data_IF_032505191084
#
_entry.id   IF_032505191084
#
_cell.length_a   1.000
_cell.length_b   1.000
_cell.length_c   1.000
_cell.angle_alpha   90.00
_cell.angle_beta   90.00
_cell.angle_gamma   90.00
#
_symmetry.space_group_name_H-M   'P 1'
#
loop_
_entity.id
_entity.type
_entity.pdbx_description
1 polymer ?
#
# COMPACT_ATOMS: atom_id res chain seq x y z
N UNK A 1 -3.97 0.22 -76.17
CA UNK A 1 -2.59 -0.61 -75.72
C UNK A 1 -1.44 -0.38 -75.11
N UNK A 2 -0.86 -1.20 -74.27
CA UNK A 2 -1.06 -2.21 -73.45
C UNK A 2 -0.46 -1.90 -72.00
N UNK A 3 -1.16 -1.85 -70.58
CA UNK A 3 -0.91 -3.32 -69.89
C UNK A 3 0.44 -4.06 -69.33
N UNK A 4 0.00 -3.95 -67.75
CA UNK A 4 1.00 -4.74 -67.06
C UNK A 4 2.88 -4.19 -67.02
N UNK A 5 3.30 -4.43 -65.75
CA UNK A 5 2.69 -5.03 -64.17
C UNK A 5 3.47 -4.14 -63.47
N UNK A 6 2.37 -4.94 -62.39
CA UNK A 6 2.82 -4.93 -61.17
C UNK A 6 3.47 -6.27 -60.59
N UNK A 7 5.08 -6.52 -59.79
CA UNK A 7 5.67 -7.43 -59.74
C UNK A 7 5.23 -8.17 -57.75
N UNK A 8 4.67 -8.22 -57.51
CA UNK A 8 4.53 -8.89 -56.58
C UNK A 8 6.12 -9.25 -55.47
N UNK A 9 6.13 -8.21 -54.28
CA UNK A 9 6.85 -9.07 -53.16
C UNK A 9 5.85 -10.21 -52.47
N UNK A 10 6.14 -11.05 -52.52
CA UNK A 10 5.71 -12.44 -52.28
C UNK A 10 6.35 -12.35 -50.68
N UNK A 11 5.17 -12.50 -49.86
CA UNK A 11 4.93 -13.03 -48.43
C UNK A 11 6.01 -14.26 -48.28
N UNK A 12 6.45 -14.15 -47.56
CA UNK A 12 7.27 -15.49 -46.81
C UNK A 12 6.20 -15.23 -45.45
N UNK A 13 5.27 -16.09 -45.39
CA UNK A 13 4.85 -16.49 -44.33
C UNK A 13 5.68 -17.68 -43.55
N UNK A 14 5.89 -17.24 -42.25
CA UNK A 14 6.74 -18.20 -41.49
C UNK A 14 5.96 -19.17 -41.61
N UNK A 15 6.70 -21.00 -42.50
CA UNK A 15 6.15 -22.04 -42.18
C UNK A 15 6.10 -21.92 -40.41
N UNK A 16 5.24 -21.63 -39.65
CA UNK A 16 4.72 -22.44 -38.04
C UNK A 16 4.71 -23.53 -37.93
N UNK A 17 6.09 -24.66 -37.57
CA UNK A 17 5.94 -26.27 -37.68
C UNK A 17 4.89 -26.18 -36.61
N UNK A 18 4.59 -27.39 -37.50
CA UNK A 18 3.24 -28.35 -36.53
C UNK A 18 3.28 -28.81 -35.25
N UNK A 19 4.76 -28.71 -34.75
CA UNK A 19 5.47 -28.82 -33.42
C UNK A 19 5.07 -27.04 -32.42
N UNK A 20 4.79 -26.27 -33.52
CA UNK A 20 4.82 -24.91 -32.40
C UNK A 20 3.24 -24.70 -32.17
N UNK A 21 2.53 -25.97 -32.96
CA UNK A 21 0.65 -25.64 -32.49
C UNK A 21 0.84 -26.83 -31.68
N UNK A 22 1.34 -27.90 -31.26
CA UNK A 22 1.45 -28.68 -30.21
C UNK A 22 2.00 -28.51 -28.94
N UNK A 23 2.90 -27.52 -28.79
CA UNK A 23 3.81 -27.04 -27.61
C UNK A 23 3.18 -26.32 -27.15
N UNK A 24 2.77 -25.10 -27.80
CA UNK A 24 2.09 -23.52 -27.49
C UNK A 24 1.11 -23.75 -26.22
N UNK A 25 -0.23 -24.98 -26.21
CA UNK A 25 -1.39 -24.95 -25.37
C UNK A 25 -0.47 -25.86 -24.14
N UNK A 26 0.34 -26.47 -24.28
CA UNK A 26 0.80 -27.26 -23.22
C UNK A 26 1.53 -26.63 -22.21
N UNK A 27 2.87 -25.98 -23.22
CA UNK A 27 3.63 -24.50 -22.13
C UNK A 27 2.56 -23.46 -21.45
N UNK A 28 1.29 -22.97 -21.90
CA UNK A 28 0.34 -22.17 -21.43
C UNK A 28 -0.21 -23.43 -20.60
N UNK A 29 -1.37 -24.17 -20.54
CA UNK A 29 -1.39 -24.60 -19.41
C UNK A 29 -0.39 -24.79 -18.54
N UNK A 30 0.61 -25.20 -18.49
CA UNK A 30 1.65 -25.59 -17.48
C UNK A 30 2.17 -24.14 -16.72
N UNK A 31 2.57 -22.96 -17.71
CA UNK A 31 2.17 -21.68 -16.90
C UNK A 31 0.85 -21.68 -16.21
N UNK A 32 0.19 -21.60 -16.61
CA UNK A 32 -1.31 -21.31 -15.86
C UNK A 32 -1.04 -22.02 -14.82
N UNK A 33 -1.18 -22.86 -14.67
CA UNK A 33 -1.09 -23.69 -13.35
C UNK A 33 0.10 -23.36 -12.61
N UNK A 34 1.66 -23.31 -12.91
CA UNK A 34 2.56 -22.65 -11.78
C UNK A 34 2.10 -21.50 -11.39
N UNK A 35 1.26 -20.24 -12.49
CA UNK A 35 0.74 -19.49 -11.86
C UNK A 35 -0.18 -19.05 -10.50
N UNK A 36 -0.86 -20.52 -10.72
CA UNK A 36 -2.35 -20.75 -9.75
C UNK A 36 -1.38 -21.33 -8.42
N UNK A 37 -0.52 -22.13 -9.02
CA UNK A 37 0.32 -22.66 -7.47
C UNK A 37 1.11 -22.05 -6.58
N UNK A 38 2.00 -21.17 -7.41
CA UNK A 38 2.11 -19.80 -6.75
C UNK A 38 1.44 -18.72 -6.08
N UNK A 39 0.35 -18.01 -6.70
CA UNK A 39 -0.75 -17.47 -6.05
C UNK A 39 -1.30 -17.84 -4.44
N UNK A 40 -1.53 -19.61 -5.00
CA UNK A 40 -2.47 -20.47 -3.38
C UNK A 40 -1.01 -20.34 -2.52
N UNK A 41 0.32 -21.19 -3.02
CA UNK A 41 1.51 -20.57 -2.29
C UNK A 41 1.79 -19.37 -1.41
N UNK A 42 1.61 -18.55 -2.18
CA UNK A 42 2.00 -17.01 -1.52
C UNK A 42 0.28 -16.39 -0.66
N UNK A 43 -0.93 -17.35 -0.98
CA UNK A 43 -1.78 -16.80 -0.04
C UNK A 43 -1.46 -17.69 1.13
N UNK A 44 -1.31 -18.59 0.58
CA UNK A 44 -1.44 -19.65 2.13
C UNK A 44 -0.28 -18.80 3.48
N UNK A 45 0.98 -18.48 2.66
CA UNK A 45 1.66 -17.61 3.53
C UNK A 45 1.42 -16.22 3.92
N UNK A 46 0.81 -15.35 3.69
CA UNK A 46 0.30 -14.46 3.37
C UNK A 46 -1.15 -14.66 4.94
N UNK A 47 -1.97 -15.84 4.48
CA UNK A 47 -3.11 -15.78 5.42
C UNK A 47 -2.55 -16.74 6.98
N UNK A 48 -1.27 -16.97 6.59
CA UNK A 48 -0.71 -18.05 7.58
C UNK A 48 -0.87 -16.66 9.41
N UNK A 49 0.04 -16.05 9.06
CA UNK A 49 0.11 -14.73 10.43
C UNK A 49 -0.87 -14.61 11.04
N UNK A 50 -2.37 -13.91 9.72
CA UNK A 50 -3.23 -13.40 10.29
C UNK A 50 -3.93 -14.59 10.98
N UNK A 51 -4.06 -16.12 10.56
CA UNK A 51 -4.99 -17.16 11.25
C UNK A 51 -4.17 -17.40 12.58
N UNK A 52 -2.57 -17.63 12.59
CA UNK A 52 -2.27 -17.38 13.73
C UNK A 52 -2.71 -16.53 15.01
N UNK A 53 -2.64 -14.88 14.76
CA UNK A 53 -3.25 -13.73 15.41
C UNK A 53 -4.40 -14.23 16.08
N UNK A 54 -5.65 -14.93 14.97
CA UNK A 54 -7.28 -15.44 15.34
C UNK A 54 -6.88 -16.34 16.28
N UNK A 55 -6.12 -17.02 16.00
CA UNK A 55 -5.98 -18.52 16.93
C UNK A 55 -5.45 -17.72 18.13
N UNK A 56 -4.45 -17.23 18.70
CA UNK A 56 -4.10 -16.77 19.87
C UNK A 56 -4.73 -15.68 20.37
N UNK A 57 -5.71 -15.03 19.99
CA UNK A 57 -7.07 -13.97 20.20
C UNK A 57 -8.04 -15.06 21.12
N UNK A 58 -8.19 -16.16 20.67
CA UNK A 58 -9.16 -17.54 21.30
C UNK A 58 -8.63 -18.15 22.40
N UNK A 59 -7.51 -17.78 22.49
CA UNK A 59 -6.23 -18.95 23.39
C UNK A 59 -6.69 -18.36 24.54
N UNK A 60 -6.62 -19.32 25.99
CA UNK A 60 -6.15 -18.86 27.34
C UNK A 60 -4.74 -18.33 27.34
N UNK A 61 -4.66 -17.48 27.67
CA UNK A 61 -3.08 -16.74 28.05
C UNK A 61 -1.77 -17.79 28.90
N UNK A 62 -2.43 -18.95 29.29
CA UNK A 62 -1.33 -20.11 29.97
C UNK A 62 -1.28 -20.88 28.40
N UNK A 63 -1.75 -20.91 27.33
CA UNK A 63 -1.65 -21.55 26.25
C UNK A 63 -0.88 -20.98 25.07
N UNK A 64 -1.28 -19.76 25.06
CA UNK A 64 -0.82 -18.47 23.89
C UNK A 64 0.68 -19.28 23.48
N UNK A 65 1.38 -19.49 23.90
CA UNK A 65 2.84 -19.68 23.58
C UNK A 65 3.26 -21.32 22.93
N UNK A 66 2.12 -21.92 23.56
CA UNK A 66 2.05 -23.34 23.39
C UNK A 66 2.88 -23.66 21.83
N UNK A 67 2.73 -23.04 21.03
CA UNK A 67 3.00 -23.65 19.76
C UNK A 67 1.74 -24.38 19.03
N UNK A 68 0.47 -24.18 19.09
CA UNK A 68 -0.38 -25.65 19.08
C UNK A 68 -0.66 -24.77 17.73
N UNK A 69 -1.46 -25.41 16.84
CA UNK A 69 -2.32 -24.78 15.89
C UNK A 69 -3.73 -24.38 15.63
N UNK A 70 -3.74 -24.98 17.22
CA UNK A 70 -5.65 -24.95 17.37
C UNK A 70 -5.53 -24.87 18.99
N UNK A 71 -6.21 -24.41 19.79
CA UNK A 71 -6.46 -23.93 20.94
C UNK A 71 -7.01 -25.60 21.69
N UNK A 72 -6.61 -25.36 22.99
CA UNK A 72 -7.72 -26.95 23.30
C UNK A 72 -8.67 -26.67 24.19
N UNK A 73 -8.72 -25.30 24.18
CA UNK A 73 -9.89 -24.85 25.19
C UNK A 73 -9.97 -23.16 24.65
N UNK A 74 -10.58 -23.25 23.61
CA UNK A 74 -10.80 -21.67 22.77
C UNK A 74 -12.16 -21.13 23.82
N UNK A 75 -11.81 -20.09 23.99
CA UNK A 75 -12.84 -18.78 25.07
C UNK A 75 -12.58 -17.38 24.11
N UNK A 76 -13.87 -16.86 24.52
CA UNK A 76 -13.68 -15.28 24.17
C UNK A 76 -13.55 -14.21 25.19
N UNK A 77 -12.60 -15.03 26.61
CA UNK A 77 -12.77 -14.31 27.85
C UNK A 77 -11.35 -13.09 27.14
N UNK A 78 -10.69 -13.04 26.76
CA UNK A 78 -9.71 -11.91 26.16
C UNK A 78 -10.73 -10.86 25.30
N UNK A 79 -11.73 -11.27 24.82
CA UNK A 79 -12.41 -10.44 23.88
C UNK A 79 -13.23 -9.54 25.50
N UNK A 80 -14.24 -10.51 26.14
CA UNK A 80 -14.45 -9.54 27.16
C UNK A 80 -13.94 -9.22 28.05
N UNK A 81 -12.64 -9.22 28.67
CA UNK A 81 -11.71 -8.53 29.08
C UNK A 81 -11.29 -7.32 28.18
N UNK A 82 -11.16 -7.24 27.12
CA UNK A 82 -10.53 -5.65 26.45
C UNK A 82 -12.16 -4.81 25.95
N UNK A 83 -13.33 -5.56 25.90
CA UNK A 83 -14.73 -4.80 25.64
C UNK A 83 -15.03 -4.19 27.05
N UNK A 84 -14.65 -5.03 28.48
CA UNK A 84 -15.36 -4.76 29.10
C UNK A 84 -14.54 -3.96 30.13
N UNK A 85 -13.10 -3.91 29.68
CA UNK A 85 -11.73 -3.08 30.84
C UNK A 85 -11.19 -3.80 31.61
N UNK A 86 -11.54 -4.87 32.11
CA UNK A 86 -11.37 -6.02 33.16
C UNK A 86 -10.05 -5.89 33.66
N UNK A 87 -8.96 -5.38 33.18
CA UNK A 87 -7.68 -5.29 33.09
C UNK A 87 -7.10 -4.20 33.29
N UNK A 88 -6.18 -3.69 33.91
CA UNK A 88 -5.59 -2.31 34.54
C UNK A 88 -4.73 -2.08 33.29
N UNK A 89 -4.24 -2.63 32.80
CA UNK A 89 -3.64 -1.98 31.33
C UNK A 89 -4.78 -1.65 29.94
N UNK A 90 -6.56 -1.97 29.95
CA UNK A 90 -7.26 -1.94 29.13
C UNK A 90 -8.48 -0.80 29.50
N UNK A 91 -8.13 -0.53 30.97
CA UNK A 91 -8.68 0.89 31.46
C UNK A 91 -9.10 2.25 30.47
N UNK A 92 -8.14 1.98 29.35
CA UNK A 92 -8.55 3.43 28.51
C UNK A 92 -8.53 3.14 26.76
N UNK A 93 -8.72 1.25 26.43
CA UNK A 93 -8.76 0.61 25.28
C UNK A 93 -9.91 1.74 24.71
N UNK A 94 -11.00 2.10 24.75
CA UNK A 94 -11.93 3.03 24.25
C UNK A 94 -11.07 4.26 23.89
N UNK A 95 -10.40 5.05 24.91
CA UNK A 95 -10.19 5.88 24.28
C UNK A 95 -8.82 6.48 23.30
N UNK A 96 -8.04 5.19 23.56
CA UNK A 96 -6.63 4.69 22.84
C UNK A 96 -7.22 4.46 21.52
N UNK A 97 -7.68 3.69 21.19
CA UNK A 97 -9.20 3.72 20.18
C UNK A 97 -9.51 4.95 19.32
N UNK A 98 -10.58 5.35 20.20
CA UNK A 98 -10.71 6.66 19.98
C UNK A 98 -9.56 7.95 19.12
N UNK A 99 -8.67 7.80 19.76
CA UNK A 99 -6.97 8.61 19.58
C UNK A 99 -6.51 8.20 18.62
N UNK A 100 -6.03 6.88 18.30
CA UNK A 100 -5.80 5.79 16.84
C UNK A 100 -6.73 6.68 15.81
N UNK A 101 -7.88 6.29 16.12
CA UNK A 101 -8.94 6.42 14.96
C UNK A 101 -8.67 7.94 14.48
N UNK A 102 -8.82 9.31 15.16
CA UNK A 102 -8.41 10.16 14.88
C UNK A 102 -7.19 10.83 14.44
N UNK A 103 -5.73 10.29 15.06
CA UNK A 103 -4.69 10.58 14.10
C UNK A 103 -5.21 10.14 12.69
N UNK A 104 -5.59 8.75 12.63
CA UNK A 104 -5.60 7.81 11.32
C UNK A 104 -6.41 8.90 10.19
N UNK A 105 -7.93 9.24 10.45
CA UNK A 105 -8.70 10.18 9.59
C UNK A 105 -7.79 11.55 9.86
N UNK A 106 -7.39 12.14 10.67
CA UNK A 106 -7.07 13.48 10.50
C UNK A 106 -5.20 13.32 9.46
N UNK A 107 -4.55 12.47 10.03
CA UNK A 107 -3.18 12.50 9.10
C UNK A 107 -4.06 12.25 7.45
N UNK A 108 -4.77 11.31 6.97
CA UNK A 108 -5.43 10.42 6.18
C UNK A 108 -6.16 11.94 5.57
N UNK A 109 -6.73 13.00 5.87
CA UNK A 109 -7.43 14.13 5.51
C UNK A 109 -6.14 15.33 5.20
N UNK A 110 -4.96 15.50 5.60
CA UNK A 110 -4.17 15.93 5.67
C UNK A 110 -3.56 16.04 4.43
N UNK A 111 -3.08 14.57 4.50
CA UNK A 111 -2.27 13.80 3.30
C UNK A 111 -2.74 14.30 1.99
N UNK A 112 -4.46 13.71 2.31
CA UNK A 112 -4.99 13.77 0.70
C UNK A 112 -5.21 14.97 0.00
N UNK A 113 -5.34 16.31 0.92
CA UNK A 113 -5.51 17.57 0.51
C UNK A 113 -4.23 17.76 0.34
N UNK A 114 -3.61 18.28 0.58
CA UNK A 114 -1.56 18.45 0.61
C UNK A 114 -1.27 17.56 -0.95
N UNK A 115 -1.47 16.24 -0.68
CA UNK A 115 -1.30 15.27 -2.54
C UNK A 115 -2.35 15.67 -3.48
N UNK A 116 -3.52 16.19 -3.15
CA UNK A 116 -4.15 16.31 -4.58
C UNK A 116 -3.70 17.99 -4.78
N UNK A 117 -3.74 18.60 -4.45
CA UNK A 117 -3.07 20.22 -4.54
C UNK A 117 -1.71 19.71 -5.16
N UNK A 118 -0.78 19.92 -4.62
CA UNK A 118 0.61 19.56 -5.40
C UNK A 118 0.58 18.56 -6.31
N UNK A 119 0.03 17.30 -6.20
CA UNK A 119 -0.37 16.49 -7.79
C UNK A 119 -1.04 17.53 -8.56
N UNK A 120 -1.84 18.15 -8.65
CA UNK A 120 -2.27 19.05 -9.39
C UNK A 120 -1.30 20.15 -10.40
N UNK A 121 -0.72 20.67 -9.48
CA UNK A 121 0.27 21.75 -9.57
C UNK A 121 1.62 20.86 -10.62
N UNK A 122 1.89 20.12 -9.85
CA UNK A 122 3.12 19.66 -10.80
C UNK A 122 2.68 18.68 -12.16
N UNK A 123 1.54 18.06 -12.41
CA UNK A 123 0.93 17.40 -13.37
C UNK A 123 0.67 18.03 -14.23
N UNK A 124 -0.74 19.08 -14.16
CA UNK A 124 -1.71 20.01 -14.80
C UNK A 124 -1.25 21.45 -14.74
N UNK A 125 -0.58 22.00 -13.85
CA UNK A 125 -0.10 23.76 -14.08
C UNK A 125 1.74 23.72 -14.37
N UNK A 126 2.49 22.15 -15.09
CA UNK A 126 3.64 22.27 -14.87
C UNK A 126 4.74 22.92 -14.76
N UNK A 127 4.62 22.83 -13.35
CA UNK A 127 5.52 23.11 -12.13
C UNK A 127 6.85 22.80 -12.02
N UNK A 128 7.84 23.83 -12.86
CA UNK A 128 8.80 24.04 -13.42
C UNK A 128 10.26 23.12 -12.49
N UNK A 129 9.89 22.37 -11.57
CA UNK A 129 10.78 21.11 -11.44
C UNK A 129 9.53 20.49 -10.43
N UNK A 130 8.48 20.47 -10.42
CA UNK A 130 7.30 19.65 -9.59
C UNK A 130 7.91 18.56 -9.73
N UNK A 131 7.96 17.46 -10.98
CA UNK A 131 8.32 16.33 -11.11
C UNK A 131 10.10 16.07 -10.16
N UNK A 132 10.89 16.62 -10.24
CA UNK A 132 11.95 16.64 -9.68
C UNK A 132 12.04 16.52 -7.97
N UNK A 133 11.10 17.20 -7.14
CA UNK A 133 10.98 17.73 -5.91
C UNK A 133 10.21 16.44 -5.54
N UNK A 134 8.87 15.91 -6.23
CA UNK A 134 8.24 14.48 -5.58
C UNK A 134 9.75 13.61 -5.72
N UNK A 135 9.99 13.21 -6.79
CA UNK A 135 10.76 12.29 -6.83
C UNK A 135 11.90 12.08 -5.80
N UNK A 136 12.84 13.49 -5.72
CA UNK A 136 13.44 13.55 -4.63
C UNK A 136 13.29 13.43 -3.12
N UNK A 137 11.96 13.95 -3.18
CA UNK A 137 11.47 13.76 -1.01
C UNK A 137 10.73 12.19 -0.96
N UNK A 138 11.05 11.33 -1.98
CA UNK A 138 11.54 9.67 -1.57
C UNK A 138 12.23 9.74 -1.20
N UNK A 139 13.54 10.25 -1.19
CA UNK A 139 14.89 10.11 -0.63
C UNK A 139 15.24 10.06 0.91
N UNK A 140 14.00 11.07 1.34
CA UNK A 140 13.83 11.31 2.88
C UNK A 140 14.01 9.82 3.50
N UNK A 141 12.98 9.26 2.80
CA UNK A 141 12.73 7.58 3.47
C UNK A 141 13.91 6.67 3.68
N UNK A 142 15.08 7.33 3.35
CA UNK A 142 16.48 6.59 3.45
C UNK A 142 16.87 7.44 4.83
N UNK A 143 16.30 7.73 5.29
CA UNK A 143 16.86 8.40 6.60
C UNK A 143 16.14 7.92 8.07
N UNK A 144 16.27 7.04 8.40
CA UNK A 144 16.24 6.33 9.45
C UNK A 144 15.43 7.16 10.51
N UNK A 145 14.02 7.00 10.88
CA UNK A 145 12.93 7.33 11.58
C UNK A 145 13.96 7.61 13.06
N UNK A 146 14.41 6.71 13.32
CA UNK A 146 15.43 7.39 14.77
C UNK A 146 16.04 8.77 14.80
N UNK A 147 17.13 9.27 13.61
CA UNK A 147 17.60 10.49 13.71
C UNK A 147 16.70 11.33 13.59
N UNK A 148 15.33 11.33 12.99
CA UNK A 148 14.38 12.49 12.68
C UNK A 148 13.39 13.00 14.34
N UNK A 149 13.58 12.03 15.01
CA UNK A 149 12.68 12.27 16.21
C UNK A 149 13.00 13.06 16.74
N UNK A 150 14.23 13.53 17.32
CA UNK A 150 15.20 14.30 17.89
C UNK A 150 14.39 16.01 17.53
N UNK A 151 14.82 16.39 16.08
CA UNK A 151 14.56 17.29 15.81
C UNK A 151 12.51 17.36 15.90
N UNK A 152 12.28 16.87 15.25
CA UNK A 152 10.97 16.60 15.73
C UNK A 152 10.36 16.87 16.69
N UNK A 153 10.63 16.39 18.00
CA UNK A 153 10.26 16.80 19.53
C UNK A 153 10.83 18.14 19.32
N UNK A 154 11.70 18.78 18.88
CA UNK A 154 12.02 19.98 19.21
C UNK A 154 11.64 21.20 18.43
N UNK A 155 10.89 20.99 17.32
CA UNK A 155 9.96 22.11 16.57
C UNK A 155 8.65 21.40 17.73
N UNK A 156 8.01 20.13 17.64
CA UNK A 156 7.02 20.00 18.60
C UNK A 156 6.67 21.15 19.67
N UNK A 157 8.22 21.23 20.57
CA UNK A 157 8.32 21.51 21.75
C UNK A 157 7.95 23.27 21.09
N UNK A 158 9.10 23.39 20.77
CA UNK A 158 8.59 25.10 20.21
C UNK A 158 7.30 25.64 19.68
N UNK A 159 6.73 24.85 19.77
CA UNK A 159 5.56 25.20 18.73
C UNK A 159 4.03 24.81 19.95
N UNK A 160 4.50 24.26 21.29
CA UNK A 160 4.09 23.80 22.52
C UNK A 160 3.16 22.79 21.98
N UNK A 161 2.95 21.76 21.46
CA UNK A 161 2.25 20.93 20.86
C UNK A 161 2.20 19.39 21.50
N UNK A 162 3.72 19.40 22.35
CA UNK A 162 3.91 18.30 23.10
C UNK A 162 2.58 17.45 23.80
N UNK A 163 2.93 16.19 23.63
CA UNK A 163 2.02 15.14 24.31
C UNK A 163 0.53 15.69 23.78
N UNK A 164 0.60 16.22 22.36
CA UNK A 164 -0.74 16.07 21.64
C UNK A 164 -1.16 15.11 21.29
N UNK A 165 -2.57 15.10 20.63
CA UNK A 165 -2.61 14.19 19.23
C UNK A 165 -2.20 14.92 18.14
N UNK A 166 -2.53 15.81 18.21
CA UNK A 166 -2.07 17.10 16.70
C UNK A 166 -0.53 16.75 16.82
N UNK A 167 0.82 16.90 17.40
CA UNK A 167 1.61 16.14 17.33
C UNK A 167 1.91 14.92 16.70
N UNK A 168 1.37 13.98 16.88
CA UNK A 168 1.50 13.00 15.73
C UNK A 168 0.89 12.48 15.03
N UNK A 169 -0.48 13.34 14.56
CA UNK A 169 -1.09 13.66 13.22
C UNK A 169 -0.05 13.90 12.71
N UNK A 170 0.88 15.48 12.74
CA UNK A 170 1.17 16.01 11.87
C UNK A 170 2.92 15.50 11.29
N UNK A 171 3.29 15.09 12.80
CA UNK A 171 4.54 13.63 12.14
C UNK A 171 3.86 12.74 11.66
N UNK A 172 2.79 12.12 11.26
CA UNK A 172 2.35 10.88 10.50
C UNK A 172 2.28 11.74 9.22
N UNK A 173 1.58 13.08 8.90
CA UNK A 173 1.33 13.64 7.93
C UNK A 173 2.52 13.74 6.98
N UNK A 174 3.58 14.24 7.84
CA UNK A 174 4.99 15.03 7.29
C UNK A 174 5.32 13.66 6.57
N UNK A 175 5.82 12.21 7.09
CA UNK A 175 5.90 10.85 6.67
C UNK A 175 5.13 10.70 5.85
N UNK A 176 3.83 10.84 5.61
CA UNK A 176 2.71 10.12 4.92
C UNK A 176 3.10 10.81 2.79
N UNK A 177 3.55 12.24 3.59
CA UNK A 177 2.81 13.20 1.91
C UNK A 177 3.54 12.89 0.94
N UNK A 178 4.83 12.82 1.11
CA UNK A 178 5.90 12.87 0.11
C UNK A 178 5.32 12.02 -1.12
N UNK A 179 5.64 10.29 -0.25
CA UNK A 179 5.27 9.34 -1.31
C UNK A 179 3.35 9.40 -1.86
N UNK A 180 2.35 9.84 -1.08
CA UNK A 180 1.19 10.07 -1.78
C UNK A 180 0.80 11.30 -2.47
N UNK A 181 2.13 12.22 -2.72
CA UNK A 181 2.19 13.22 -3.81
C UNK A 181 2.40 12.53 -5.19
N UNK A 182 3.69 11.67 -5.03
CA UNK A 182 4.19 10.79 -5.75
C UNK A 182 2.94 9.91 -6.19
N UNK A 183 2.15 9.07 -5.75
CA UNK A 183 1.54 8.22 -6.09
C UNK A 183 0.06 8.91 -7.09
N UNK A 184 0.03 10.19 -6.18
CA UNK A 184 -0.97 10.93 -6.49
C UNK A 184 -1.07 11.54 -8.37
N UNK A 185 0.74 12.15 -8.19
CA UNK A 185 0.79 12.62 -9.48
C UNK A 185 1.22 11.28 -10.58
N UNK A 186 1.59 10.49 -10.15
CA UNK A 186 1.47 8.84 -11.21
C UNK A 186 0.07 8.87 -11.48
N UNK A 187 -0.87 8.79 -10.64
CA UNK A 187 -2.30 8.56 -11.27
C UNK A 187 -2.53 9.56 -12.11
N UNK A 188 -2.41 10.68 -11.52
CA UNK A 188 -2.78 12.01 -12.60
C UNK A 188 -1.89 12.07 -13.66
N UNK A 189 -0.56 11.70 -13.83
CA UNK A 189 -0.01 11.64 -15.40
C UNK A 189 -0.39 10.71 -16.52
N UNK A 190 -1.45 9.38 -15.71
CA UNK A 190 -2.53 8.98 -16.59
C UNK A 190 -3.37 9.46 -17.02
N UNK A 191 -4.18 10.09 -16.59
CA UNK A 191 -5.37 10.89 -16.92
C UNK A 191 -4.84 12.00 -18.17
N UNK A 192 -5.29 11.54 -19.47
CA UNK A 192 -5.47 12.66 -20.84
C UNK A 192 -5.84 14.09 -20.42
N UNK A 193 -4.75 15.45 -21.08
CA UNK A 193 -4.99 16.45 -21.21
C UNK A 193 -6.35 16.61 -22.01
N UNK A 194 -6.89 16.14 -22.73
CA UNK A 194 -7.88 16.80 -23.37
C UNK A 194 -9.26 17.16 -22.48
N UNK A 195 -9.22 15.66 -20.81
CA UNK A 195 -10.65 15.73 -20.60
C UNK A 195 -10.14 17.24 -19.67
N UNK A 196 -9.09 17.72 -19.47
CA UNK A 196 -9.18 19.19 -18.89
C UNK A 196 -9.11 20.20 -19.95
N UNK A 197 -8.91 20.52 -21.18
CA UNK A 197 -9.29 21.03 -21.96
C UNK A 197 -11.07 21.03 -22.56
N UNK A 198 -11.70 19.80 -22.24
CA UNK A 198 -13.07 19.80 -22.54
C UNK A 198 -13.58 20.04 -21.64
N UNK A 199 -13.73 20.66 -20.42
CA UNK A 199 -14.49 21.12 -18.88
C UNK A 199 -14.29 22.56 -19.15
#
# INVERSE_FOLDING_TARGET
MAARSEARVRGTTPRRGLWDLVAHPVRRVLEEGFMAVLGVVILIWTILPIYHMAIVSITPLTDAFAGKFWPERPTLENYQTVLFQEHYFLREFWRQLGNSLFVALATMAIVLFVASLASFAISRLKARYGHVVSNTALLTYLIPMAFVAIPFYRVMSDYGLLNTLWALTFAMATFATPYAIWVFRQYSDTIPFELDEAA
#
